data_IF_844098388359
#
_entry.id   IF_844098388359
#
_cell.length_a   1.000
_cell.length_b   1.000
_cell.length_c   1.000
_cell.angle_alpha   90.00
_cell.angle_beta   90.00
_cell.angle_gamma   90.00
#
_symmetry.space_group_name_H-M   'P 1'
#
loop_
_entity.id
_entity.type
_entity.pdbx_description
1 polymer ?
#
# COMPACT_ATOMS: atom_id res chain seq x y z
N UNK A 1 19.79 -40.78 -24.13
CA UNK A 1 18.56 -40.38 -24.14
C UNK A 1 17.87 -40.83 -22.90
N UNK A 2 17.29 -38.93 -22.20
CA UNK A 2 16.72 -37.94 -22.70
C UNK A 2 16.86 -37.31 -21.75
N UNK A 3 18.03 -36.18 -21.66
CA UNK A 3 17.50 -34.87 -20.93
C UNK A 3 16.87 -33.75 -21.50
N UNK A 4 15.54 -34.01 -21.63
CA UNK A 4 15.11 -32.84 -22.17
C UNK A 4 13.21 -32.56 -20.98
N UNK A 5 13.08 -32.39 -20.16
CA UNK A 5 12.22 -31.50 -19.99
C UNK A 5 12.11 -30.20 -18.41
N UNK A 6 11.82 -29.17 -18.87
CA UNK A 6 11.67 -28.11 -17.23
C UNK A 6 12.48 -27.89 -16.48
N UNK A 7 13.61 -27.23 -16.99
CA UNK A 7 14.58 -26.62 -15.62
C UNK A 7 14.13 -25.36 -14.99
N UNK A 8 13.00 -25.37 -14.66
CA UNK A 8 12.25 -24.73 -13.63
C UNK A 8 12.20 -25.82 -11.78
N UNK A 9 12.89 -25.69 -11.38
CA UNK A 9 12.98 -26.33 -9.86
C UNK A 9 11.50 -25.81 -9.61
N UNK A 10 10.93 -26.55 -8.38
CA UNK A 10 9.58 -25.75 -7.87
C UNK A 10 9.99 -24.78 -6.65
N UNK A 11 11.26 -23.84 -6.78
CA UNK A 11 11.78 -22.81 -6.09
C UNK A 11 11.28 -21.87 -7.19
N UNK A 12 12.07 -21.85 -8.52
CA UNK A 12 11.45 -21.17 -9.43
C UNK A 12 10.04 -20.73 -9.52
N UNK A 13 9.46 -21.29 -9.36
CA UNK A 13 7.84 -21.50 -9.50
C UNK A 13 7.29 -20.90 -8.64
N UNK A 14 7.81 -21.45 -7.55
CA UNK A 14 7.27 -20.75 -5.97
C UNK A 14 7.89 -19.40 -5.88
N UNK A 15 8.79 -18.97 -6.40
CA UNK A 15 9.92 -17.46 -6.71
C UNK A 15 8.65 -16.69 -7.40
N UNK A 16 8.18 -17.24 -8.65
CA UNK A 16 7.32 -16.52 -9.31
C UNK A 16 6.20 -16.39 -9.16
N UNK A 17 5.73 -17.23 -8.12
CA UNK A 17 3.99 -17.16 -7.43
C UNK A 17 3.96 -15.73 -6.40
N UNK A 18 5.33 -15.98 -5.85
CA UNK A 18 5.19 -15.36 -4.85
C UNK A 18 5.93 -13.58 -5.27
N UNK A 19 6.18 -13.80 -6.53
CA UNK A 19 6.89 -12.16 -7.00
C UNK A 19 6.02 -11.68 -7.45
N UNK A 20 4.28 -12.54 -8.27
CA UNK A 20 3.21 -12.18 -8.68
C UNK A 20 2.70 -11.95 -7.31
N UNK A 21 2.54 -12.30 -6.40
CA UNK A 21 1.44 -12.33 -4.97
C UNK A 21 2.24 -10.64 -4.73
N UNK A 22 3.67 -10.61 -4.48
CA UNK A 22 4.15 -9.44 -3.92
C UNK A 22 3.25 -8.06 -4.78
N UNK A 23 3.90 -8.20 -6.35
CA UNK A 23 3.15 -7.46 -7.17
C UNK A 23 2.21 -7.03 -7.00
N UNK A 24 1.14 -8.33 -6.87
CA UNK A 24 -0.34 -7.98 -6.87
C UNK A 24 -0.41 -6.69 -5.60
N UNK A 25 0.22 -7.25 -4.09
CA UNK A 25 -0.13 -6.64 -2.83
C UNK A 25 0.60 -5.07 -3.00
N UNK A 26 1.86 -5.04 -3.78
CA UNK A 26 2.37 -3.30 -4.33
C UNK A 26 1.49 -3.15 -5.25
N UNK A 27 0.90 -3.05 -5.99
CA UNK A 27 -0.28 -2.59 -7.07
C UNK A 27 -1.42 -1.83 -5.73
N UNK A 28 -1.93 -3.16 -4.72
CA UNK A 28 -3.54 -2.86 -4.20
C UNK A 28 -2.65 -1.71 -2.83
N UNK A 29 -0.92 -1.50 -2.68
CA UNK A 29 -0.74 -0.99 -1.67
C UNK A 29 -0.59 0.68 -2.34
N UNK A 30 -0.51 0.70 -3.72
CA UNK A 30 -0.16 1.79 -4.59
C UNK A 30 -1.89 2.58 -4.79
N UNK A 31 -2.43 1.89 -5.24
CA UNK A 31 -4.06 2.01 -5.83
C UNK A 31 -4.71 2.63 -3.70
N UNK A 32 -4.10 1.81 -3.15
CA UNK A 32 -4.59 2.41 -1.73
C UNK A 32 -3.93 3.93 -1.00
N UNK A 33 -2.47 3.40 -1.35
CA UNK A 33 -1.96 5.09 -1.02
C UNK A 33 -2.32 6.23 -2.31
N UNK A 34 -2.85 5.86 -3.03
CA UNK A 34 -3.52 7.32 -4.19
C UNK A 34 -4.66 7.26 -3.60
N UNK A 35 -5.42 6.62 -3.23
CA UNK A 35 -7.05 6.65 -2.35
C UNK A 35 -6.99 7.57 -1.05
N UNK A 36 -5.52 7.21 -0.17
CA UNK A 36 -4.90 7.81 1.18
C UNK A 36 -4.91 9.11 0.67
N UNK A 37 -3.90 9.54 -0.52
CA UNK A 37 -3.51 10.79 -0.36
C UNK A 37 -4.47 11.56 -0.99
N UNK A 38 -5.74 10.97 -1.76
CA UNK A 38 -6.83 12.15 -2.46
C UNK A 38 -7.73 12.68 -1.06
N UNK A 39 -7.94 11.29 -0.61
CA UNK A 39 -8.63 11.57 0.74
C UNK A 39 -8.03 12.48 1.81
N UNK A 40 -6.87 12.76 2.36
CA UNK A 40 -6.07 13.36 3.14
C UNK A 40 -5.50 14.99 2.37
N UNK A 41 -6.13 15.16 1.31
CA UNK A 41 -5.83 16.38 0.71
C UNK A 41 -7.25 16.99 0.64
N UNK A 42 -8.51 16.42 0.27
CA UNK A 42 -9.13 16.99 -0.35
C UNK A 42 -10.34 16.33 0.55
N UNK A 43 -10.39 16.45 1.79
CA UNK A 43 -11.19 15.52 3.14
C UNK A 43 -10.70 16.34 4.15
N UNK A 44 -11.78 16.91 5.06
CA UNK A 44 -11.96 17.31 6.22
C UNK A 44 -12.61 16.23 7.12
N UNK A 45 -12.63 15.27 6.76
CA UNK A 45 -13.00 13.93 7.42
C UNK A 45 -12.17 12.91 8.50
N UNK A 46 -12.62 12.63 9.48
CA UNK A 46 -11.85 12.24 10.42
C UNK A 46 -10.56 11.11 10.04
N UNK A 47 -9.23 10.95 10.54
CA UNK A 47 -8.39 9.92 9.93
C UNK A 47 -8.86 8.44 10.55
N UNK A 48 -9.71 8.06 10.94
CA UNK A 48 -10.21 6.88 11.24
C UNK A 48 -11.30 6.67 9.87
N UNK A 49 -11.90 7.72 9.75
CA UNK A 49 -12.91 7.32 8.11
C UNK A 49 -12.23 7.35 7.07
N UNK A 50 -11.30 8.19 6.58
CA UNK A 50 -9.88 7.56 6.10
C UNK A 50 -9.51 6.28 5.56
N UNK A 51 -8.85 5.82 6.72
CA UNK A 51 -8.63 4.72 7.35
C UNK A 51 -8.99 3.59 6.67
N UNK A 52 -11.14 3.34 7.04
CA UNK A 52 -11.68 2.62 6.54
C UNK A 52 -12.16 2.60 5.36
N UNK A 53 -12.18 4.16 4.87
CA UNK A 53 -12.21 3.68 3.35
C UNK A 53 -11.73 3.61 2.64
N UNK A 54 -10.23 3.81 2.83
CA UNK A 54 -8.77 3.10 2.24
C UNK A 54 -8.54 1.62 2.32
N UNK A 55 -9.75 1.28 3.23
CA UNK A 55 -9.85 -0.57 3.41
C UNK A 55 -8.74 -0.87 4.69
N UNK A 56 -8.39 -0.14 5.33
CA UNK A 56 -7.67 -0.52 6.46
C UNK A 56 -8.70 -0.65 7.63
N UNK A 57 -8.81 -1.46 8.68
CA UNK A 57 -9.51 -2.11 9.71
C UNK A 57 -9.30 -1.05 10.99
N UNK A 58 -7.81 -0.57 11.21
CA UNK A 58 -7.60 0.09 12.51
C UNK A 58 -6.64 1.35 11.59
N UNK A 59 -7.03 2.43 12.36
CA UNK A 59 -6.09 3.39 12.80
C UNK A 59 -4.75 3.07 12.78
N UNK A 60 -4.51 2.31 13.38
CA UNK A 60 -3.01 1.99 13.55
C UNK A 60 -2.28 1.79 12.44
N UNK A 61 -3.03 0.36 11.55
CA UNK A 61 -2.63 -0.22 10.50
C UNK A 61 -2.12 0.77 9.56
N UNK A 62 -3.36 1.80 9.50
CA UNK A 62 -3.13 2.94 8.23
C UNK A 62 -2.30 3.96 8.51
N UNK A 63 -1.90 4.33 10.39
CA UNK A 63 -0.62 5.04 10.12
C UNK A 63 0.40 4.75 10.12
N UNK A 64 0.93 3.47 10.26
CA UNK A 64 2.39 2.53 10.13
C UNK A 64 2.45 2.78 8.00
N UNK A 65 1.06 2.28 7.39
CA UNK A 65 1.21 2.39 6.08
C UNK A 65 1.36 3.86 5.60
N UNK A 66 0.80 5.13 6.44
CA UNK A 66 0.95 6.23 5.92
C UNK A 66 2.75 6.93 6.36
N UNK A 67 2.94 5.82 6.99
CA UNK A 67 4.95 6.44 7.33
C UNK A 67 5.43 6.32 6.59
N UNK A 68 4.99 5.00 6.08
CA UNK A 68 6.05 3.72 4.74
C UNK A 68 5.57 4.89 3.21
N UNK A 69 4.15 5.37 3.18
CA UNK A 69 4.00 5.98 1.83
C UNK A 69 4.78 7.35 1.09
N UNK A 70 4.11 8.23 2.77
CA UNK A 70 4.60 9.61 2.92
C UNK A 70 5.50 9.80 4.08
N UNK A 71 6.16 9.03 4.52
CA UNK A 71 7.01 9.69 5.74
C UNK A 71 6.65 10.45 6.85
N UNK A 72 5.53 10.78 6.93
CA UNK A 72 4.70 11.43 8.14
C UNK A 72 3.43 10.25 8.35
N UNK A 73 2.95 10.68 9.69
CA UNK A 73 1.77 10.47 9.65
C UNK A 73 -0.03 11.17 9.45
N UNK A 74 -1.03 10.81 8.81
CA UNK A 74 -1.67 10.98 8.19
C UNK A 74 -2.01 12.73 8.61
N UNK A 75 -2.29 12.70 10.07
CA UNK A 75 -2.32 14.11 10.88
C UNK A 75 -1.48 15.28 10.25
N UNK A 76 -0.12 14.46 10.56
CA UNK A 76 0.86 15.85 9.84
C UNK A 76 1.16 16.16 8.50
N UNK A 77 0.75 14.88 7.76
CA UNK A 77 0.27 15.27 6.23
C UNK A 77 -0.58 16.26 5.58
N UNK A 78 -1.53 16.20 6.22
CA UNK A 78 -2.59 17.31 6.41
C UNK A 78 -2.59 18.38 7.18
N UNK A 79 -1.62 18.56 8.45
CA UNK A 79 -1.78 20.14 8.56
C UNK A 79 -0.57 20.49 7.66
N UNK A 80 0.62 19.84 7.40
CA UNK A 80 1.58 20.24 6.41
C UNK A 80 0.80 21.01 5.21
N UNK A 81 -0.28 20.47 4.62
CA UNK A 81 -1.08 21.18 3.36
C UNK A 81 -1.57 22.20 3.82
N UNK A 82 -2.69 22.36 5.41
CA UNK A 82 -3.64 22.94 5.50
C UNK A 82 -2.48 24.33 5.70
N UNK A 83 -1.65 24.48 6.10
CA UNK A 83 -0.69 25.28 6.58
C UNK A 83 0.03 26.40 5.00
N UNK A 84 -0.26 26.13 4.21
CA UNK A 84 -0.14 26.78 2.84
C UNK A 84 -1.41 27.43 2.15
N UNK A 85 -1.73 28.79 2.44
CA UNK A 85 -2.70 29.67 2.38
C UNK A 85 -2.66 29.75 0.86
#
# INVERSE_FOLDING_TARGET
MAAAHIGRSARSLQNALEKEGTNFTHLQDDCRRLLARALLLHSSRSLKYIALTVGFRELSSFHKACLRWFGASPGQYREAKQLHP
#
